data_IF_626432354462
#
_entry.id   IF_626432354462
#
_cell.length_a   1.000
_cell.length_b   1.000
_cell.length_c   1.000
_cell.angle_alpha   90.00
_cell.angle_beta   90.00
_cell.angle_gamma   90.00
#
_symmetry.space_group_name_H-M   'P 1'
#
loop_
_entity.id
_entity.type
_entity.pdbx_description
1 polymer ?
#
# COMPACT_ATOMS: atom_id res chain seq x y z
N UNK A 1 -31.38 41.08 1.30
CA UNK A 1 -30.82 40.21 1.49
C UNK A 1 -30.55 40.13 2.73
N UNK A 2 -30.65 38.66 3.19
CA UNK A 2 -30.77 38.29 4.57
C UNK A 2 -28.99 38.07 5.11
N UNK A 3 -28.78 39.06 5.80
CA UNK A 3 -27.32 39.12 6.95
C UNK A 3 -27.00 37.52 7.34
N UNK A 4 -26.11 36.60 7.22
CA UNK A 4 -25.94 35.48 7.52
C UNK A 4 -25.83 35.37 9.58
N UNK A 5 -26.58 35.13 10.03
CA UNK A 5 -26.07 35.16 11.58
C UNK A 5 -24.85 34.52 11.57
N UNK A 6 -24.25 35.10 12.20
CA UNK A 6 -22.60 34.66 12.83
C UNK A 6 -22.63 33.97 13.87
N UNK A 7 -23.57 34.00 15.14
CA UNK A 7 -23.75 33.75 16.21
C UNK A 7 -23.93 32.13 15.96
N UNK A 8 -25.13 32.05 15.41
CA UNK A 8 -26.08 30.58 14.92
C UNK A 8 -24.84 29.72 13.96
N UNK A 9 -24.57 30.45 13.46
CA UNK A 9 -22.81 30.07 12.81
C UNK A 9 -22.05 29.06 13.79
N UNK A 10 -21.72 30.00 14.63
CA UNK A 10 -20.20 30.20 15.38
C UNK A 10 -21.19 28.90 16.25
N UNK A 11 -22.11 28.68 16.93
CA UNK A 11 -22.75 27.78 17.61
C UNK A 11 -22.77 25.99 16.95
N UNK A 12 -23.00 26.44 15.20
CA UNK A 12 -23.08 25.13 15.07
C UNK A 12 -22.09 25.07 14.50
N UNK A 13 -21.04 25.52 14.22
CA UNK A 13 -19.69 25.30 14.05
C UNK A 13 -19.05 24.37 15.20
N UNK A 14 -18.53 24.59 16.52
CA UNK A 14 -18.54 24.50 17.96
C UNK A 14 -19.13 22.86 17.98
N UNK A 15 -20.40 23.21 17.92
CA UNK A 15 -21.50 21.89 18.11
C UNK A 15 -20.93 20.57 17.20
N UNK A 16 -20.49 20.82 16.09
CA UNK A 16 -20.11 20.06 14.86
C UNK A 16 -18.77 19.63 15.46
N UNK A 17 -17.24 20.51 15.75
CA UNK A 17 -16.53 19.97 16.33
C UNK A 17 -16.75 19.23 17.52
N UNK A 18 -17.41 19.12 18.14
CA UNK A 18 -17.72 17.96 19.13
C UNK A 18 -18.18 17.45 19.26
N UNK A 19 -18.89 17.17 18.12
CA UNK A 19 -19.36 15.80 17.30
C UNK A 19 -18.10 15.15 16.42
N UNK A 20 -17.57 15.74 15.94
CA UNK A 20 -16.17 15.15 15.47
C UNK A 20 -15.21 14.96 16.06
N UNK A 21 -15.03 15.72 17.35
CA UNK A 21 -13.69 15.38 17.68
C UNK A 21 -13.86 14.22 19.19
N UNK A 22 -14.87 13.41 18.59
CA UNK A 22 -14.43 12.13 19.39
C UNK A 22 -13.54 11.25 19.36
N UNK A 23 -13.23 10.21 20.66
CA UNK A 23 -12.49 9.48 19.74
C UNK A 23 -12.44 8.74 19.40
N UNK A 24 -14.34 7.73 19.14
CA UNK A 24 -14.47 6.80 17.99
C UNK A 24 -14.44 7.72 16.47
N UNK A 25 -14.44 8.65 16.51
CA UNK A 25 -14.49 9.40 15.12
C UNK A 25 -13.48 9.82 15.05
N UNK A 26 -12.45 9.99 15.71
CA UNK A 26 -10.93 10.20 15.56
C UNK A 26 -10.11 8.79 15.05
N UNK A 27 -10.67 7.81 15.69
CA UNK A 27 -9.98 6.29 15.14
C UNK A 27 -10.56 5.88 13.72
N UNK A 28 -11.88 6.36 13.15
CA UNK A 28 -12.44 5.65 11.93
C UNK A 28 -11.49 6.85 10.72
N UNK A 29 -11.65 7.90 11.28
CA UNK A 29 -10.91 9.11 10.41
C UNK A 29 -9.30 8.86 10.01
N UNK A 30 -8.81 8.43 11.15
CA UNK A 30 -7.58 7.97 11.05
C UNK A 30 -7.44 6.36 9.90
N UNK A 31 -8.16 5.50 10.92
CA UNK A 31 -8.05 4.13 10.16
C UNK A 31 -8.10 4.09 8.49
N UNK A 32 -9.25 5.34 7.93
CA UNK A 32 -9.78 5.51 6.27
C UNK A 32 -8.67 6.47 6.07
N UNK A 33 -7.21 7.07 6.56
CA UNK A 33 -6.43 7.32 5.98
C UNK A 33 -6.74 9.28 5.40
N UNK A 34 -7.93 9.29 6.29
CA UNK A 34 -7.76 11.01 6.63
C UNK A 34 -6.71 11.86 7.21
N UNK A 35 -6.72 12.92 7.09
CA UNK A 35 -5.93 13.72 7.74
C UNK A 35 -6.56 15.09 8.61
N UNK A 36 -5.66 15.08 10.12
CA UNK A 36 -5.95 16.00 10.69
C UNK A 36 -5.19 17.00 11.11
N UNK A 37 -6.36 18.73 10.79
CA UNK A 37 -5.62 19.86 10.70
C UNK A 37 -5.67 20.50 11.82
N UNK A 38 -5.42 19.82 13.16
CA UNK A 38 -5.86 20.42 14.18
C UNK A 38 -7.01 21.00 14.59
N UNK A 39 -8.47 21.24 14.15
CA UNK A 39 -9.30 21.78 14.19
C UNK A 39 -9.71 21.56 15.60
N UNK A 40 -9.65 20.30 16.50
CA UNK A 40 -10.35 20.14 17.34
C UNK A 40 -10.30 21.14 18.92
N UNK A 41 -10.81 21.51 19.44
CA UNK A 41 -10.77 22.44 20.68
C UNK A 41 -9.75 21.20 21.87
N UNK A 42 -8.93 22.10 22.70
CA UNK A 42 -8.33 21.57 24.01
C UNK A 42 -8.40 20.52 24.16
N UNK A 43 -9.77 20.47 24.75
CA UNK A 43 -10.02 19.70 26.05
C UNK A 43 -10.68 17.84 25.08
N UNK A 44 -11.08 18.42 24.20
CA UNK A 44 -11.32 17.29 23.07
C UNK A 44 -10.26 16.52 21.97
N UNK A 45 -9.06 17.62 22.25
CA UNK A 45 -7.71 16.92 21.00
C UNK A 45 -6.85 15.70 21.52
N UNK A 46 -6.60 15.87 22.72
CA UNK A 46 -5.74 14.72 23.25
C UNK A 46 -6.69 13.29 23.03
N UNK A 47 -7.53 13.01 23.29
CA UNK A 47 -8.74 11.63 23.42
C UNK A 47 -8.60 11.63 21.97
N UNK A 48 -9.05 12.46 20.79
CA UNK A 48 -9.34 12.31 19.64
C UNK A 48 -8.03 12.05 18.76
N UNK A 49 -6.59 12.76 19.44
CA UNK A 49 -5.65 12.22 18.58
C UNK A 49 -4.92 11.06 18.88
N UNK A 50 -5.29 10.49 20.29
CA UNK A 50 -4.51 9.22 20.54
C UNK A 50 -5.23 7.92 19.36
N UNK A 51 -7.00 8.49 19.96
CA UNK A 51 -7.52 7.59 18.70
C UNK A 51 -7.49 7.47 17.08
N UNK A 52 -7.14 9.19 16.57
CA UNK A 52 -6.80 9.15 15.68
C UNK A 52 -5.31 8.54 14.82
N UNK A 53 -4.40 8.70 15.73
CA UNK A 53 -3.21 8.01 15.53
C UNK A 53 -3.48 6.67 15.59
N UNK A 54 -3.86 5.85 16.36
CA UNK A 54 -3.64 4.01 16.42
C UNK A 54 -5.09 3.87 15.22
N UNK A 55 -5.63 4.38 14.70
CA UNK A 55 -6.57 4.16 13.45
C UNK A 55 -5.41 4.77 12.04
N UNK A 56 -4.89 5.53 12.13
CA UNK A 56 -4.01 6.02 10.89
C UNK A 56 -2.54 4.99 10.59
N UNK A 57 -2.22 4.73 11.90
CA UNK A 57 -1.44 3.76 11.90
C UNK A 57 -1.79 2.10 11.50
N UNK A 58 -3.16 1.86 12.16
CA UNK A 58 -3.59 0.54 11.15
C UNK A 58 -3.85 0.62 9.92
N UNK A 59 -4.37 1.92 9.38
CA UNK A 59 -3.97 2.45 7.67
C UNK A 59 -2.72 1.94 7.09
N UNK A 60 -1.94 2.47 7.73
CA UNK A 60 -0.24 2.39 7.19
C UNK A 60 0.25 1.60 7.43
N UNK A 61 -0.11 0.06 8.04
CA UNK A 61 0.02 -1.34 8.09
C UNK A 61 -0.87 -2.11 6.84
N UNK A 62 -1.78 -1.19 6.69
CA UNK A 62 -2.90 -2.45 5.37
C UNK A 62 -2.40 -1.31 4.36
N UNK A 63 -2.27 -0.17 4.26
CA UNK A 63 -1.43 0.14 2.74
C UNK A 63 0.00 -0.33 2.64
N UNK A 64 0.69 -0.47 3.51
CA UNK A 64 2.27 -1.50 3.24
C UNK A 64 1.98 -2.54 2.89
N UNK A 65 0.42 -3.10 3.09
CA UNK A 65 0.43 -4.62 2.51
C UNK A 65 0.01 -5.20 1.01
N UNK A 66 -0.82 -4.22 1.10
CA UNK A 66 -1.37 -3.44 -0.48
C UNK A 66 0.00 -3.35 -1.44
N UNK A 67 0.74 -2.20 -1.05
CA UNK A 67 1.88 -2.31 -1.81
C UNK A 67 2.67 -3.79 -2.05
N UNK A 68 2.73 -4.10 -0.97
CA UNK A 68 3.84 -5.61 -1.05
C UNK A 68 3.27 -6.16 -1.85
N UNK A 69 1.63 -6.57 -1.86
CA UNK A 69 0.85 -7.70 -2.46
C UNK A 69 1.04 -7.10 -4.29
N UNK A 70 0.92 -6.40 -4.71
CA UNK A 70 0.91 -5.45 -5.89
C UNK A 70 2.01 -5.38 -6.33
N UNK A 71 3.59 -5.00 -5.53
CA UNK A 71 4.79 -5.14 -5.88
C UNK A 71 5.10 -6.51 -6.35
N UNK A 72 4.60 -7.95 -5.54
CA UNK A 72 4.63 -9.38 -5.98
C UNK A 72 4.00 -9.65 -7.22
N UNK A 73 2.93 -9.43 -6.62
CA UNK A 73 2.31 -9.64 -8.79
C UNK A 73 2.46 -9.36 -9.48
N UNK A 74 3.39 -7.78 -9.68
CA UNK A 74 3.72 -6.88 -10.78
C UNK A 74 5.30 -7.98 -10.86
N UNK A 75 5.87 -7.90 -10.21
CA UNK A 75 7.07 -8.81 -10.30
C UNK A 75 6.82 -10.09 -10.85
N UNK A 76 5.57 -10.79 -10.53
CA UNK A 76 5.69 -12.35 -10.42
C UNK A 76 4.91 -12.33 -12.06
N UNK A 77 4.17 -10.97 -12.82
CA UNK A 77 3.84 -11.07 -14.00
C UNK A 77 4.92 -10.58 -15.57
N UNK A 78 5.71 -10.02 -14.49
CA UNK A 78 7.42 -9.63 -15.40
C UNK A 78 8.30 -10.67 -15.67
N UNK A 79 8.37 -12.10 -14.78
CA UNK A 79 9.17 -13.64 -14.64
C UNK A 79 8.21 -13.93 -15.35
N UNK A 80 6.92 -13.70 -15.74
CA UNK A 80 6.16 -15.14 -16.36
C UNK A 80 6.13 -14.41 -17.78
N UNK A 81 6.40 -13.24 -18.02
CA UNK A 81 6.80 -12.72 -19.56
C UNK A 81 7.86 -13.02 -19.96
N UNK A 82 9.06 -13.00 -19.26
CA UNK A 82 9.98 -13.46 -19.30
C UNK A 82 10.37 -14.41 -19.59
N UNK A 83 9.50 -15.43 -19.12
CA UNK A 83 9.62 -17.29 -19.45
C UNK A 83 8.99 -17.41 -20.78
N UNK A 84 8.10 -16.89 -20.57
CA UNK A 84 7.82 -16.90 -22.19
C UNK A 84 8.36 -16.87 -23.47
N UNK A 85 9.13 -15.05 -22.71
CA UNK A 85 9.66 -14.84 -24.26
C UNK A 85 11.48 -15.79 -24.17
N UNK A 86 11.83 -16.53 -23.45
CA UNK A 86 13.00 -17.18 -23.67
C UNK A 86 12.20 -18.41 -24.23
N UNK A 87 10.85 -19.20 -24.05
CA UNK A 87 10.36 -20.07 -24.42
C UNK A 87 10.46 -19.88 -26.44
N UNK A 88 10.00 -18.49 -26.70
CA UNK A 88 9.46 -18.61 -27.93
C UNK A 88 10.92 -17.76 -28.66
N UNK A 89 11.98 -17.10 -28.46
CA UNK A 89 13.59 -17.19 -28.43
C UNK A 89 14.46 -18.44 -28.74
N UNK A 90 14.11 -19.80 -27.69
CA UNK A 90 14.46 -20.82 -27.60
C UNK A 90 13.88 -21.45 -29.28
N UNK A 91 12.45 -21.16 -29.94
CA UNK A 91 12.15 -21.70 -30.89
C UNK A 91 12.76 -21.12 -32.35
N UNK A 92 13.11 -19.60 -32.31
CA UNK A 92 13.58 -18.58 -33.32
C UNK A 92 14.70 -19.46 -33.50
N UNK A 93 15.28 -19.13 -32.45
CA UNK A 93 17.09 -19.67 -31.97
C UNK A 93 17.28 -21.25 -33.40
N UNK A 94 16.18 -22.06 -33.05
CA UNK A 94 16.38 -23.25 -34.32
C UNK A 94 15.71 -23.28 -35.35
N UNK A 95 15.06 -21.97 -35.55
CA UNK A 95 14.26 -22.21 -36.83
C UNK A 95 15.76 -22.31 -38.44
N UNK A 96 15.39 -22.80 -39.34
CA UNK A 96 16.19 -22.65 -40.32
C UNK A 96 16.38 -21.18 -41.09
N UNK A 97 15.23 -20.57 -41.15
CA UNK A 97 15.14 -19.29 -41.75
C UNK A 97 16.48 -18.30 -40.92
N UNK A 98 16.07 -18.45 -39.53
CA UNK A 98 16.92 -17.53 -38.71
C UNK A 98 18.31 -16.96 -38.98
N UNK A 99 18.66 -16.04 -39.49
CA UNK A 99 19.88 -15.82 -39.91
C UNK A 99 21.34 -15.54 -38.74
N UNK A 100 22.34 -15.88 -38.82
CA UNK A 100 23.41 -16.33 -37.82
C UNK A 100 23.67 -14.92 -37.15
N UNK A 101 23.43 -14.15 -37.77
CA UNK A 101 23.13 -12.57 -36.88
C UNK A 101 22.25 -12.47 -35.83
N UNK A 102 20.96 -12.54 -36.45
CA UNK A 102 19.69 -12.74 -35.75
C UNK A 102 19.87 -14.27 -34.31
N UNK A 103 20.49 -15.19 -34.77
CA UNK A 103 20.52 -15.71 -33.95
C UNK A 103 21.60 -15.19 -32.46
N UNK A 104 22.92 -15.03 -32.81
CA UNK A 104 23.48 -13.91 -32.03
C UNK A 104 22.80 -13.05 -30.90
N UNK A 105 21.85 -12.36 -31.62
CA UNK A 105 21.09 -11.34 -30.68
C UNK A 105 20.10 -12.06 -29.91
N UNK A 106 19.43 -13.39 -30.60
CA UNK A 106 18.71 -14.27 -29.13
C UNK A 106 19.75 -14.83 -28.59
N UNK A 107 20.43 -15.03 -28.83
CA UNK A 107 21.70 -15.97 -27.50
C UNK A 107 22.04 -14.57 -26.32
N UNK A 108 22.34 -13.46 -26.95
CA UNK A 108 22.00 -12.33 -26.03
C UNK A 108 21.07 -11.94 -25.24
N UNK A 109 19.87 -11.84 -25.63
CA UNK A 109 18.46 -11.19 -25.21
C UNK A 109 18.20 -12.75 -24.22
N UNK A 110 18.75 -13.88 -24.70
CA UNK A 110 18.42 -15.12 -23.62
C UNK A 110 19.44 -15.21 -22.41
N UNK A 111 20.03 -14.87 -22.56
CA UNK A 111 21.13 -14.71 -21.07
C UNK A 111 20.94 -13.07 -20.31
N UNK A 112 20.47 -12.21 -20.91
CA UNK A 112 19.57 -10.89 -20.38
C UNK A 112 18.36 -11.42 -19.26
N UNK A 113 17.41 -11.70 -19.99
CA UNK A 113 16.36 -12.21 -19.83
C UNK A 113 16.38 -13.76 -18.27
N UNK A 114 17.42 -14.06 -18.57
CA UNK A 114 18.07 -15.33 -17.64
C UNK A 114 18.41 -14.56 -16.08
N UNK A 115 19.01 -13.99 -16.59
CA UNK A 115 19.60 -12.80 -15.63
C UNK A 115 18.53 -11.88 -14.52
N UNK A 116 17.74 -11.53 -15.45
CA UNK A 116 16.61 -10.75 -15.15
C UNK A 116 15.87 -11.79 -14.23
N UNK A 117 15.34 -12.84 -14.96
CA UNK A 117 14.66 -14.10 -13.91
C UNK A 117 14.91 -14.31 -12.88
N UNK A 118 16.57 -14.35 -12.22
CA UNK A 118 17.38 -14.31 -11.38
C UNK A 118 17.37 -13.41 -10.64
N UNK A 119 16.90 -11.87 -11.03
CA UNK A 119 17.06 -10.69 -9.97
C UNK A 119 15.38 -11.11 -9.71
N UNK A 120 14.86 -11.19 -10.87
CA UNK A 120 13.29 -11.05 -10.06
C UNK A 120 12.59 -12.14 -8.68
N UNK A 121 13.42 -13.20 -8.96
CA UNK A 121 13.18 -14.40 -7.60
C UNK A 121 14.03 -13.62 -6.78
N UNK A 122 15.05 -13.25 -6.41
CA UNK A 122 15.57 -12.65 -5.32
C UNK A 122 14.12 -11.31 -4.74
N UNK A 123 14.05 -10.43 -5.29
CA UNK A 123 12.99 -9.10 -5.29
C UNK A 123 12.26 -9.59 -4.74
N UNK A 124 11.01 -10.89 -5.26
CA UNK A 124 10.30 -11.17 -4.84
C UNK A 124 10.36 -12.32 -3.58
N UNK A 125 11.46 -12.69 -3.02
CA UNK A 125 11.56 -13.30 -2.42
C UNK A 125 11.75 -12.01 -0.72
N UNK A 126 12.41 -11.85 -0.96
CA UNK A 126 12.43 -10.12 -0.07
C UNK A 126 11.14 -9.50 0.09
N UNK A 127 10.45 -9.37 -1.18
CA UNK A 127 8.90 -8.77 -0.74
C UNK A 127 7.93 -9.74 -0.18
N UNK A 128 8.09 -11.31 -0.13
CA UNK A 128 7.30 -12.34 0.43
C UNK A 128 7.90 -12.31 2.15
N UNK A 129 9.23 -11.96 2.44
CA UNK A 129 9.67 -11.90 3.85
C UNK A 129 8.98 -10.48 4.63
N UNK A 130 9.25 -9.47 3.63
CA UNK A 130 8.42 -8.43 4.41
C UNK A 130 6.77 -8.34 4.73
N UNK A 131 6.10 -8.32 3.79
CA UNK A 131 5.06 -9.20 3.64
C UNK A 131 4.80 -9.68 4.79
N UNK A 132 5.19 -11.18 5.28
CA UNK A 132 5.28 -11.87 6.32
C UNK A 132 5.39 -11.11 7.50
N UNK A 133 6.54 -10.14 7.39
CA UNK A 133 6.04 -9.36 8.70
C UNK A 133 5.43 -8.38 9.06
N UNK A 134 4.82 -7.38 8.06
CA UNK A 134 3.93 -6.37 8.08
C UNK A 134 2.45 -7.23 8.55
N UNK A 135 2.12 -8.76 7.76
CA UNK A 135 0.87 -9.57 8.46
C UNK A 135 1.03 -9.95 9.69
N UNK A 136 2.31 -10.30 10.30
CA UNK A 136 2.75 -10.23 11.69
C UNK A 136 2.36 -8.79 12.59
N UNK A 137 2.74 -7.89 12.12
CA UNK A 137 2.47 -6.49 12.99
C UNK A 137 1.14 -6.21 12.55
N UNK A 138 0.57 -6.42 11.61
CA UNK A 138 -0.90 -5.97 11.19
C UNK A 138 -1.64 -6.69 12.45
N UNK A 139 -1.66 -8.09 12.54
CA UNK A 139 -2.57 -9.33 13.44
C UNK A 139 -2.05 -8.68 14.66
N UNK A 140 -1.03 -8.42 15.21
CA UNK A 140 -0.54 -8.17 16.81
C UNK A 140 -1.18 -6.97 17.12
N UNK A 141 -1.21 -5.88 15.89
CA UNK A 141 -1.73 -4.39 16.25
C UNK A 141 -3.19 -4.71 16.48
N UNK A 142 -3.76 -5.01 15.50
CA UNK A 142 -5.48 -5.11 15.45
C UNK A 142 -5.62 -6.27 16.99
N UNK A 143 -5.01 -7.44 17.39
CA UNK A 143 -5.25 -7.37 18.28
C UNK A 143 -5.04 -6.54 19.56
N UNK A 144 -4.34 -5.96 19.87
CA UNK A 144 -3.84 -4.57 20.56
C UNK A 144 -5.18 -3.83 20.56
N UNK A 145 -5.19 -3.47 19.12
CA UNK A 145 -6.45 -2.23 19.47
C UNK A 145 -7.57 -3.25 19.43
N UNK A 146 -8.70 -4.19 19.67
CA UNK A 146 -9.28 -5.17 20.21
C UNK A 146 -9.27 -5.03 22.09
N UNK A 147 -7.91 -4.97 22.58
CA UNK A 147 -8.09 -4.79 23.72
C UNK A 147 -7.79 -3.65 24.12
N UNK A 148 -8.08 -2.44 23.61
CA UNK A 148 -8.46 -1.10 24.50
C UNK A 148 -9.55 -0.82 23.38
N UNK A 149 -10.11 -1.99 22.90
CA UNK A 149 -12.17 -1.10 22.98
C UNK A 149 -12.36 -0.40 21.24
N UNK A 150 -11.32 -0.69 20.51
CA UNK A 150 -11.72 -0.18 18.81
C UNK A 150 -11.89 -0.89 18.28
#
# INVERSE_FOLDING_TARGET
GVAPDLAAYQRGHAQGLESFCQPGRGFNHGANGGRYSGVCPAHLEPDFLEAYNAGHKLHSLRSSLATANSLIQSKAAEMEDAEARIVTAQFELIDDETTSEQRVQLLIELKELAERIGELEVEIEQLVADRARIEQDLQYYESTLTAYGY
#
